data_IF_617741419054
#
_entry.id   IF_617741419054
#
_cell.length_a   1.000
_cell.length_b   1.000
_cell.length_c   1.000
_cell.angle_alpha   90.00
_cell.angle_beta   90.00
_cell.angle_gamma   90.00
#
_symmetry.space_group_name_H-M   'P 1'
#
loop_
_entity.id
_entity.type
_entity.pdbx_description
1 polymer ?
#
# COMPACT_ATOMS: atom_id res chain seq x y z
N UNK A 1 -9.27 -13.45 12.64
CA UNK A 1 -8.59 -13.77 11.80
C UNK A 1 -7.44 -12.43 11.59
N UNK A 2 -6.65 -12.43 11.77
CA UNK A 2 -5.13 -11.87 11.24
C UNK A 2 -5.13 -11.34 10.35
N UNK A 3 -4.91 -10.27 9.33
CA UNK A 3 -5.46 -10.34 7.91
C UNK A 3 -4.29 -10.58 7.42
N UNK A 4 -4.61 -11.38 6.50
CA UNK A 4 -3.41 -12.18 6.07
C UNK A 4 -2.37 -11.61 4.52
N UNK A 5 -3.13 -9.91 4.72
CA UNK A 5 -2.33 -9.38 3.72
C UNK A 5 -0.86 -9.16 4.43
N UNK A 6 -0.72 -8.88 5.94
CA UNK A 6 0.47 -8.91 6.62
C UNK A 6 1.76 -9.65 5.72
N UNK A 7 1.41 -11.28 5.88
CA UNK A 7 1.98 -11.83 4.83
C UNK A 7 2.66 -11.62 3.52
N UNK A 8 2.28 -11.38 2.83
CA UNK A 8 2.68 -10.93 1.46
C UNK A 8 3.10 -9.35 1.67
N UNK A 9 3.13 -8.46 2.50
CA UNK A 9 3.91 -7.06 2.56
C UNK A 9 4.93 -7.62 2.88
N UNK A 10 5.63 -8.53 3.48
CA UNK A 10 6.73 -8.71 4.44
C UNK A 10 7.69 -8.83 3.41
N UNK A 11 7.98 -9.05 2.28
CA UNK A 11 9.18 -8.89 1.21
C UNK A 11 8.92 -7.92 0.75
N UNK A 12 8.21 -7.09 0.82
CA UNK A 12 8.08 -5.56 0.18
C UNK A 12 8.84 -5.16 1.23
N UNK A 13 8.34 -4.95 2.57
CA UNK A 13 8.86 -4.62 3.57
C UNK A 13 10.77 -4.97 3.70
N UNK A 14 11.22 -5.40 3.74
CA UNK A 14 12.28 -6.13 3.68
C UNK A 14 13.19 -5.46 2.81
N UNK A 15 12.62 -5.57 1.89
CA UNK A 15 13.12 -4.98 0.32
C UNK A 15 13.65 -3.37 0.41
N UNK A 16 12.53 -2.49 1.14
CA UNK A 16 12.66 -1.19 1.37
C UNK A 16 13.32 -0.98 2.57
N UNK A 17 13.81 -1.68 3.57
CA UNK A 17 14.60 -1.44 4.73
C UNK A 17 16.10 -1.97 4.25
N UNK A 18 16.58 -2.94 3.04
CA UNK A 18 17.63 -2.79 2.33
C UNK A 18 18.25 -1.56 1.41
N UNK A 19 16.89 -0.76 1.12
CA UNK A 19 17.29 -0.20 -0.46
C UNK A 19 16.77 1.27 0.34
N UNK A 20 17.36 1.85 1.26
CA UNK A 20 17.16 3.16 2.41
C UNK A 20 16.73 4.18 1.35
N UNK A 21 17.88 4.44 -0.12
CA UNK A 21 17.17 5.74 -1.18
C UNK A 21 15.58 5.09 -2.14
N UNK A 22 15.53 3.46 -1.60
CA UNK A 22 13.50 3.73 -2.44
C UNK A 22 12.43 3.77 -2.48
N UNK A 23 11.96 4.27 -3.03
CA UNK A 23 10.43 5.05 -2.96
C UNK A 23 9.26 3.59 -2.99
N UNK A 24 8.42 3.93 -2.89
CA UNK A 24 6.99 2.88 -2.71
C UNK A 24 6.11 3.62 -3.51
N UNK A 25 5.69 3.41 -4.33
CA UNK A 25 4.34 3.85 -5.14
C UNK A 25 2.64 2.94 -4.70
N UNK A 26 2.03 3.00 -4.17
CA UNK A 26 0.61 2.64 -4.26
C UNK A 26 0.07 2.81 -5.07
N UNK A 27 -0.50 2.28 -6.00
CA UNK A 27 -1.46 2.39 -6.74
C UNK A 27 -2.49 0.53 -6.29
N UNK A 28 -4.26 2.01 -6.48
CA UNK A 28 -5.02 1.01 -6.57
C UNK A 28 -6.35 1.18 -7.65
N UNK A 29 -6.67 -0.18 -7.89
CA UNK A 29 -7.10 -0.57 -9.43
C UNK A 29 -8.62 -0.88 -9.07
N UNK A 30 -9.73 -0.84 -9.85
CA UNK A 30 -11.02 -0.80 -9.87
C UNK A 30 -11.63 -1.50 -11.40
N UNK A 31 -12.51 -2.35 -11.72
CA UNK A 31 -12.91 -2.88 -12.91
C UNK A 31 -13.62 -1.74 -13.15
N UNK A 32 -14.06 -2.44 -14.79
CA UNK A 32 -14.77 -1.25 -15.55
C UNK A 32 -15.80 -0.65 -15.40
N UNK A 33 -16.61 -1.69 -14.13
CA UNK A 33 -18.12 -1.71 -13.83
C UNK A 33 -18.18 -0.80 -12.97
N UNK A 34 -19.73 0.04 -13.48
CA UNK A 34 -19.87 1.25 -12.82
C UNK A 34 -19.42 2.49 -13.07
N UNK A 35 -20.10 3.83 -12.42
CA UNK A 35 -19.32 4.98 -12.47
C UNK A 35 -17.67 5.12 -12.59
N UNK A 36 -17.58 6.02 -13.44
CA UNK A 36 -16.04 6.18 -13.55
C UNK A 36 -15.18 6.73 -12.09
N UNK A 37 -16.42 8.00 -11.41
CA UNK A 37 -15.57 8.48 -10.54
C UNK A 37 -15.59 7.73 -9.28
N UNK A 38 -16.79 6.85 -8.89
CA UNK A 38 -16.57 6.10 -7.89
C UNK A 38 -15.37 4.94 -7.84
N UNK A 39 -15.61 4.45 -9.30
CA UNK A 39 -14.54 3.26 -9.36
C UNK A 39 -12.91 3.99 -9.18
N UNK A 40 -12.36 5.22 -9.80
CA UNK A 40 -11.72 5.78 -9.03
C UNK A 40 -11.30 6.31 -7.54
N UNK A 41 -12.70 6.43 -6.35
CA UNK A 41 -12.86 6.68 -5.30
C UNK A 41 -12.41 5.07 -4.52
N UNK A 42 -12.99 3.81 -5.18
CA UNK A 42 -12.64 2.88 -4.68
C UNK A 42 -11.32 2.46 -4.79
N UNK A 43 -10.68 2.73 -6.00
CA UNK A 43 -9.11 2.68 -6.08
C UNK A 43 -7.85 3.42 -5.05
N UNK A 44 -8.87 4.38 -5.08
CA UNK A 44 -8.21 5.60 -4.09
C UNK A 44 -7.73 5.08 -2.50
N UNK A 45 -9.51 4.44 -2.13
CA UNK A 45 -9.61 3.66 -1.39
C UNK A 45 -9.02 2.24 -0.56
N UNK A 46 -8.69 1.57 -1.81
CA UNK A 46 -7.80 0.67 -1.63
C UNK A 46 -6.37 1.03 -1.65
N UNK A 47 -5.78 1.90 -2.13
CA UNK A 47 -4.29 2.29 -1.85
C UNK A 47 -4.03 2.60 -0.69
N UNK A 48 -5.43 3.18 -0.15
CA UNK A 48 -5.20 4.18 1.64
C UNK A 48 -4.96 3.16 2.20
N UNK A 49 -5.96 1.70 2.10
CA UNK A 49 -5.83 0.36 2.88
C UNK A 49 -4.52 -0.13 3.05
N UNK A 50 -3.23 -0.20 1.95
CA UNK A 50 -2.41 -0.91 1.99
C UNK A 50 -1.81 0.21 2.53
N UNK A 51 -1.40 1.51 2.26
CA UNK A 51 -0.76 2.30 2.55
C UNK A 51 -0.34 2.22 4.23
N UNK A 52 -2.04 2.38 4.84
CA UNK A 52 -2.10 2.08 6.56
C UNK A 52 -1.90 0.66 6.98
N UNK A 53 -2.14 -0.26 6.07
CA UNK A 53 -1.20 -1.63 6.74
C UNK A 53 0.01 -1.88 6.65
N UNK A 54 1.14 -0.99 5.35
CA UNK A 54 2.32 -0.74 5.74
C UNK A 54 2.64 0.05 6.61
N UNK A 55 2.06 1.33 6.92
CA UNK A 55 2.60 2.50 8.12
C UNK A 55 2.14 1.49 9.28
N UNK A 56 1.43 0.89 9.55
CA UNK A 56 1.43 0.02 10.81
C UNK A 56 2.58 -1.18 11.06
N UNK A 57 3.13 -1.21 9.95
CA UNK A 57 4.05 -2.39 10.27
C UNK A 57 5.53 -2.11 9.80
N UNK A 58 5.58 -0.65 9.77
CA UNK A 58 7.10 -0.37 9.48
C UNK A 58 7.33 1.04 10.16
N UNK A 59 7.39 1.15 11.37
CA UNK A 59 7.44 1.60 12.51
C UNK A 59 9.04 2.33 12.33
N UNK A 60 10.16 1.74 11.88
CA UNK A 60 11.69 2.19 10.80
C UNK A 60 11.54 2.65 9.73
N UNK A 61 10.92 2.63 9.07
CA UNK A 61 10.96 3.31 7.26
C UNK A 61 10.25 4.64 7.26
N UNK A 62 10.80 5.68 7.19
CA UNK A 62 10.01 6.96 7.02
C UNK A 62 8.78 7.04 5.75
N UNK A 63 7.81 7.37 6.29
CA UNK A 63 6.82 8.10 5.79
C UNK A 63 6.57 8.70 4.60
N UNK A 64 8.10 9.79 4.75
CA UNK A 64 8.09 10.51 3.39
C UNK A 64 8.61 9.16 1.87
N UNK A 65 8.56 8.40 1.97
CA UNK A 65 8.93 7.29 1.39
C UNK A 65 8.25 6.36 0.48
N UNK A 66 6.59 6.75 1.18
CA UNK A 66 5.57 5.97 0.89
C UNK A 66 4.74 6.88 -0.24
N UNK A 67 4.64 6.94 -1.29
CA UNK A 67 3.28 7.57 -1.92
C UNK A 67 2.34 7.00 -2.60
#
# INVERSE_FOLDING_TARGET
MPNNISFKLKPIIKRLKERLRSKLYITGYADIVGDEYYNQKLSERRAVAVYNSMRDNLLDVSDSRIR
#
